data_IF_519293827758
#
_entry.id   IF_519293827758
#
_cell.length_a   1.000
_cell.length_b   1.000
_cell.length_c   1.000
_cell.angle_alpha   90.00
_cell.angle_beta   90.00
_cell.angle_gamma   90.00
#
_symmetry.space_group_name_H-M   'P 1'
#
loop_
_entity.id
_entity.type
_entity.pdbx_description
1 polymer ?
#
# COMPACT_ATOMS: atom_id res chain seq x y z
N UNK A 1 30.28 0.31 24.98
CA UNK A 1 29.78 -0.44 23.66
C UNK A 1 30.69 -0.71 22.55
N UNK A 2 30.32 -2.09 21.86
CA UNK A 2 31.55 -2.76 20.86
C UNK A 2 30.57 -2.46 19.31
N UNK A 3 31.19 -1.58 18.97
CA UNK A 3 30.68 -0.33 17.91
C UNK A 3 30.50 -1.80 16.62
N UNK A 4 31.98 -2.80 16.46
CA UNK A 4 31.96 -3.63 15.45
C UNK A 4 30.68 -4.38 15.51
N UNK A 5 30.34 -4.92 16.68
CA UNK A 5 29.35 -6.17 17.00
C UNK A 5 27.92 -5.49 16.57
N UNK A 6 28.11 -3.69 16.81
CA UNK A 6 26.06 -3.07 16.77
C UNK A 6 26.07 -3.31 14.95
N UNK A 7 27.56 -3.26 13.99
CA UNK A 7 27.62 -3.37 12.90
C UNK A 7 27.08 -4.21 12.42
N UNK A 8 27.98 -5.49 12.33
CA UNK A 8 27.17 -6.72 12.42
C UNK A 8 25.95 -7.22 12.32
N UNK A 9 24.69 -6.65 13.12
CA UNK A 9 23.87 -6.86 12.79
C UNK A 9 22.80 -5.99 12.06
N UNK A 10 23.10 -5.21 11.59
CA UNK A 10 22.66 -5.05 9.83
C UNK A 10 22.39 -6.03 8.93
N UNK A 11 21.48 -6.30 8.54
CA UNK A 11 21.15 -7.16 7.35
C UNK A 11 20.84 -6.62 6.45
N UNK A 12 20.63 -6.95 5.17
CA UNK A 12 20.68 -6.88 3.44
C UNK A 12 18.88 -6.52 4.20
N UNK A 13 18.42 -5.38 3.14
CA UNK A 13 16.93 -5.39 3.23
C UNK A 13 15.90 -5.71 2.08
N UNK A 14 15.38 -6.14 2.03
CA UNK A 14 14.05 -5.97 0.52
C UNK A 14 13.27 -4.77 0.93
N UNK A 15 12.62 -4.36 -0.56
CA UNK A 15 11.99 -3.32 -0.53
C UNK A 15 10.64 -3.31 0.56
N UNK A 16 10.28 -4.42 1.06
CA UNK A 16 8.55 -4.81 1.39
C UNK A 16 8.73 -4.38 2.66
N UNK A 17 10.30 -4.69 3.42
CA UNK A 17 10.11 -4.55 4.61
C UNK A 17 10.83 -3.53 5.60
N UNK A 18 10.99 -2.46 4.54
CA UNK A 18 11.15 -0.55 4.67
C UNK A 18 9.88 -0.17 4.41
N UNK A 19 9.44 0.62 5.70
CA UNK A 19 8.44 1.78 5.38
C UNK A 19 8.82 2.83 4.09
N UNK A 20 7.97 2.88 3.41
CA UNK A 20 7.60 3.93 2.55
C UNK A 20 8.66 5.38 2.25
N UNK A 21 9.48 5.56 2.05
CA UNK A 21 10.03 7.11 2.01
C UNK A 21 10.54 7.56 0.45
N UNK A 22 10.27 6.70 -0.55
CA UNK A 22 10.29 7.20 -1.81
C UNK A 22 9.42 6.91 -2.56
N UNK A 23 9.44 7.03 -4.47
CA UNK A 23 8.52 6.31 -4.95
C UNK A 23 9.37 4.60 -5.24
N UNK A 24 8.20 3.85 -5.53
CA UNK A 24 8.86 1.92 -6.16
C UNK A 24 10.37 1.83 -6.74
N UNK A 25 10.74 2.65 -7.78
CA UNK A 25 11.51 2.67 -8.36
C UNK A 25 12.94 3.20 -7.44
N UNK A 26 12.76 4.39 -7.25
CA UNK A 26 13.48 5.00 -6.09
C UNK A 26 13.86 4.10 -4.46
N UNK A 27 13.04 3.74 -3.73
CA UNK A 27 13.54 2.86 -3.04
C UNK A 27 13.75 1.62 -3.63
N UNK A 28 13.71 0.91 -4.58
CA UNK A 28 14.38 -0.61 -5.41
C UNK A 28 15.52 0.24 -4.93
N UNK A 29 16.25 1.26 -5.50
CA UNK A 29 17.51 1.80 -6.18
C UNK A 29 18.52 2.22 -4.95
N UNK A 30 17.45 2.94 -3.90
CA UNK A 30 17.66 3.21 -2.71
C UNK A 30 18.06 1.95 -1.52
N UNK A 31 17.06 0.90 -1.37
CA UNK A 31 17.58 -0.07 -1.06
C UNK A 31 18.96 -1.28 -1.71
N UNK A 32 18.26 -1.03 -3.10
CA UNK A 32 19.86 -2.03 -3.65
C UNK A 32 21.62 -1.40 -3.50
N UNK A 33 21.12 -0.04 -3.37
CA UNK A 33 22.51 0.87 -3.18
C UNK A 33 22.81 0.69 -1.32
N UNK A 34 22.11 0.62 -0.75
CA UNK A 34 22.03 0.47 0.77
C UNK A 34 23.03 -1.00 1.26
N UNK A 35 22.16 -2.16 0.62
CA UNK A 35 22.43 -3.39 0.13
C UNK A 35 23.79 -3.56 -0.34
N UNK A 36 24.01 -3.02 -1.45
CA UNK A 36 25.70 -2.82 -2.19
C UNK A 36 26.75 -2.42 -0.92
N UNK A 37 26.06 -1.31 0.09
CA UNK A 37 26.64 -0.63 1.11
C UNK A 37 27.62 -0.99 2.25
N UNK A 38 26.47 -2.28 2.70
CA UNK A 38 26.30 -3.23 3.34
C UNK A 38 27.56 -4.56 3.04
N UNK A 39 27.88 -5.05 1.91
CA UNK A 39 28.60 -5.78 1.08
C UNK A 39 30.01 -5.13 1.09
N UNK A 40 30.27 -3.48 1.03
CA UNK A 40 31.15 -3.35 0.85
C UNK A 40 31.94 -3.01 2.51
N UNK A 41 31.22 -2.84 3.24
CA UNK A 41 31.45 -2.92 4.72
C UNK A 41 32.23 -3.89 4.97
N UNK A 42 31.72 -5.27 4.27
CA UNK A 42 31.83 -6.50 5.28
C UNK A 42 33.35 -6.70 4.45
N UNK A 43 33.60 -6.54 2.93
CA UNK A 43 34.65 -5.98 1.79
C UNK A 43 35.69 -5.88 2.50
N UNK A 44 35.62 -4.62 3.25
CA UNK A 44 37.34 -4.03 3.70
C UNK A 44 36.91 -2.12 3.17
N UNK A 45 35.85 -2.11 2.37
CA UNK A 45 35.87 -0.78 1.42
C UNK A 45 34.73 0.24 2.49
N UNK A 46 35.34 0.49 3.45
CA UNK A 46 34.42 1.29 4.35
C UNK A 46 34.04 2.74 4.03
N UNK A 47 35.21 3.07 3.11
CA UNK A 47 35.64 4.44 2.93
C UNK A 47 34.09 4.73 1.39
N UNK A 48 34.07 3.94 0.75
CA UNK A 48 33.23 3.63 -0.72
C UNK A 48 31.78 3.39 0.04
N UNK A 49 31.57 2.90 1.19
CA UNK A 49 30.02 2.26 1.93
C UNK A 49 29.79 3.91 2.79
N UNK A 50 30.72 4.56 3.19
CA UNK A 50 30.47 5.53 4.15
C UNK A 50 30.20 6.77 2.81
N UNK A 51 30.56 6.82 1.67
CA UNK A 51 30.02 7.65 0.76
C UNK A 51 29.00 7.50 0.14
N UNK A 52 28.28 6.45 0.20
CA UNK A 52 27.53 5.99 -0.31
C UNK A 52 26.40 5.90 0.91
N UNK A 53 26.35 5.48 2.29
CA UNK A 53 25.45 5.49 2.91
C UNK A 53 25.09 7.32 3.56
N UNK A 54 26.56 8.38 3.61
CA UNK A 54 26.14 9.67 3.26
C UNK A 54 25.06 10.12 2.52
N UNK A 55 25.16 9.62 1.14
CA UNK A 55 24.30 10.36 0.25
C UNK A 55 23.22 9.53 0.24
N UNK A 56 22.83 8.44 0.45
CA UNK A 56 21.85 7.73 1.29
C UNK A 56 21.18 8.62 2.31
N UNK A 57 21.36 9.15 3.23
CA UNK A 57 20.89 9.54 4.46
C UNK A 57 20.94 10.94 4.17
N UNK A 58 21.54 12.03 3.32
CA UNK A 58 20.80 13.12 3.06
C UNK A 58 19.67 13.30 1.89
N UNK A 59 19.95 12.01 0.81
CA UNK A 59 18.80 12.13 -0.16
C UNK A 59 17.39 11.55 0.17
N UNK A 60 17.61 10.46 1.01
CA UNK A 60 16.47 10.31 1.47
C UNK A 60 16.29 10.02 2.95
N UNK A 61 15.85 11.19 3.84
CA UNK A 61 15.88 11.51 5.26
C UNK A 61 14.76 10.73 6.00
N UNK A 62 13.93 10.49 5.21
CA UNK A 62 12.72 9.44 5.66
C UNK A 62 13.41 7.46 5.97
N UNK A 63 13.89 7.48 5.21
CA UNK A 63 15.41 5.92 4.78
C UNK A 63 15.85 5.75 6.76
N UNK A 64 15.72 5.17 7.45
CA UNK A 64 16.41 5.51 8.87
C UNK A 64 17.57 4.37 9.02
N UNK A 65 17.39 3.23 7.90
CA UNK A 65 18.75 2.89 8.10
C UNK A 65 19.86 3.17 7.89
N UNK A 66 19.96 3.69 6.76
CA UNK A 66 21.55 4.20 6.25
C UNK A 66 21.87 5.45 7.03
N UNK A 67 20.64 6.33 7.84
CA UNK A 67 20.79 7.32 8.68
C UNK A 67 21.70 6.51 10.37
N UNK A 68 21.12 5.84 10.18
CA UNK A 68 21.11 4.69 11.85
C UNK A 68 22.69 4.10 11.46
N UNK A 69 23.30 3.52 10.39
CA UNK A 69 24.13 2.64 10.57
C UNK A 69 25.45 3.54 10.10
N UNK A 70 25.41 4.66 9.32
CA UNK A 70 26.02 5.95 9.30
C UNK A 70 26.32 6.27 10.65
N UNK A 71 25.56 6.54 11.60
CA UNK A 71 25.85 6.84 12.97
C UNK A 71 26.46 6.15 13.44
N UNK A 72 25.81 4.56 13.34
CA UNK A 72 27.13 3.01 14.43
C UNK A 72 28.59 4.09 13.60
N UNK A 73 28.75 3.91 12.42
CA UNK A 73 30.10 4.11 11.68
C UNK A 73 30.76 4.87 12.06
N UNK A 74 30.34 6.22 11.97
CA UNK A 74 30.94 7.72 12.84
C UNK A 74 31.47 7.54 14.31
N UNK A 75 30.42 7.14 14.90
CA UNK A 75 30.60 6.90 16.41
C UNK A 75 31.93 5.87 16.75
N UNK A 76 31.87 4.39 16.37
CA UNK A 76 32.93 3.96 15.92
C UNK A 76 34.80 4.67 15.83
N UNK A 77 34.53 5.70 14.61
CA UNK A 77 35.43 6.79 14.26
C UNK A 77 35.84 7.37 15.26
N UNK A 78 34.49 7.37 16.50
CA UNK A 78 35.16 8.82 17.87
C UNK A 78 34.28 9.82 17.14
N UNK A 79 33.36 10.15 16.79
CA UNK A 79 32.43 11.44 16.24
C UNK A 79 31.40 11.03 16.99
N UNK A 80 31.21 11.29 18.05
CA UNK A 80 29.99 10.63 19.03
C UNK A 80 28.78 11.70 18.74
N UNK A 81 29.00 13.44 18.71
CA UNK A 81 27.77 14.44 18.20
C UNK A 81 27.27 14.07 17.38
N UNK A 82 28.05 14.03 16.05
CA UNK A 82 27.55 14.15 14.80
C UNK A 82 26.56 12.28 14.69
N UNK A 83 27.29 11.65 15.09
CA UNK A 83 26.71 9.85 15.34
C UNK A 83 25.28 10.08 15.99
N UNK A 84 24.95 10.98 17.12
CA UNK A 84 23.89 11.19 18.01
C UNK A 84 22.86 11.69 17.03
N UNK A 85 23.53 12.70 16.22
CA UNK A 85 22.70 13.39 15.95
C UNK A 85 21.43 12.57 14.75
N UNK A 86 22.58 11.37 13.74
CA UNK A 86 21.64 10.81 12.78
C UNK A 86 21.18 9.74 13.35
N UNK A 87 21.30 9.02 14.49
CA UNK A 87 20.37 8.16 14.92
C UNK A 87 19.26 8.57 15.83
N UNK A 88 19.46 9.77 15.99
CA UNK A 88 18.03 10.40 16.75
C UNK A 88 17.46 10.69 15.51
N UNK A 89 17.56 11.45 14.34
CA UNK A 89 17.21 11.30 13.02
C UNK A 89 16.72 9.85 12.68
N UNK A 90 17.19 9.02 12.77
CA UNK A 90 16.88 7.87 12.16
C UNK A 90 15.50 6.98 13.47
N UNK A 91 15.77 7.29 14.36
CA UNK A 91 14.41 6.82 15.87
C UNK A 91 13.66 7.98 15.55
N UNK A 92 13.36 9.06 14.89
CA UNK A 92 12.56 10.31 14.63
C UNK A 92 11.35 9.74 13.52
N UNK A 93 12.17 9.09 12.36
CA UNK A 93 11.34 8.37 11.59
C UNK A 93 10.51 6.83 12.10
N UNK A 94 11.34 6.46 12.72
CA UNK A 94 10.86 4.88 13.27
C UNK A 94 12.01 4.06 12.86
N UNK A 95 12.34 2.79 13.73
CA UNK A 95 12.95 1.76 13.17
C UNK A 95 12.19 0.60 13.42
N UNK A 96 12.40 -0.63 12.88
CA UNK A 96 12.18 -1.89 13.53
C UNK A 96 12.01 -1.82 15.12
N UNK A 97 11.48 -2.84 15.36
CA UNK A 97 11.73 -3.53 17.05
C UNK A 97 13.35 -3.74 17.50
N UNK A 98 13.84 -4.51 16.78
CA UNK A 98 15.40 -4.73 17.29
C UNK A 98 15.82 -4.01 17.01
N UNK A 99 16.30 -2.84 15.83
CA UNK A 99 16.95 -1.83 15.71
C UNK A 99 16.93 -0.81 16.91
N UNK A 100 15.58 -0.56 16.95
CA UNK A 100 14.76 0.45 17.68
C UNK A 100 15.40 0.81 19.13
N UNK A 101 15.25 -0.77 19.36
CA UNK A 101 16.16 -0.76 20.82
C UNK A 101 17.38 -0.60 21.46
N UNK A 102 17.69 -1.16 19.95
CA UNK A 102 19.45 -0.87 19.52
C UNK A 102 20.36 0.59 19.75
N UNK A 103 19.52 1.58 18.69
CA UNK A 103 19.71 2.67 18.46
C UNK A 103 19.22 3.97 19.91
N UNK A 104 18.27 3.30 20.99
CA UNK A 104 18.35 4.00 22.56
C UNK A 104 19.46 3.57 23.09
N UNK A 105 19.92 2.23 22.81
CA UNK A 105 21.26 2.23 23.59
C UNK A 105 22.33 3.08 23.22
N UNK A 106 22.57 2.87 21.99
CA UNK A 106 23.45 3.69 21.18
C UNK A 106 23.54 4.96 21.85
N UNK A 107 22.49 5.81 21.75
CA UNK A 107 22.06 6.87 22.77
C UNK A 107 22.08 7.16 23.96
N UNK A 108 22.09 6.33 24.56
CA UNK A 108 21.95 6.38 25.98
C UNK A 108 23.65 6.16 26.30
N UNK A 109 24.23 4.79 25.37
CA UNK A 109 25.73 4.96 25.67
C UNK A 109 26.49 6.42 25.32
N UNK A 110 26.19 6.85 24.38
CA UNK A 110 26.82 8.33 23.87
C UNK A 110 26.38 9.51 24.73
N UNK A 111 25.50 9.29 25.52
CA UNK A 111 25.09 10.59 26.49
C UNK A 111 26.23 10.50 28.03
N UNK A 112 26.20 8.98 28.21
CA UNK A 112 26.97 8.57 29.51
C UNK A 112 28.76 8.61 28.98
N UNK A 113 28.75 9.01 28.16
CA UNK A 113 30.32 8.78 27.43
C UNK A 113 30.70 10.59 27.48
N UNK A 114 29.05 11.67 27.13
CA UNK A 114 29.75 12.83 26.89
C UNK A 114 29.83 13.49 28.00
N UNK A 115 31.38 14.05 28.93
CA UNK A 115 31.40 14.82 29.62
C UNK A 115 30.83 16.11 29.15
N UNK A 116 30.26 16.87 30.33
CA UNK A 116 30.02 18.46 30.23
C UNK A 116 31.30 19.33 29.17
N UNK A 117 30.60 19.67 27.89
CA UNK A 117 31.58 20.31 27.54
C UNK A 117 29.74 21.80 26.70
N UNK A 118 29.81 22.62 28.27
CA UNK A 118 28.96 23.51 28.09
C UNK A 118 28.68 24.45 26.32
N UNK A 119 27.52 24.38 26.50
CA UNK A 119 26.58 24.80 25.27
C UNK A 119 27.33 25.81 24.65
N UNK A 120 28.03 25.79 23.36
CA UNK A 120 28.37 26.91 22.80
C UNK A 120 27.56 27.07 21.54
N UNK A 121 27.28 28.45 22.39
CA UNK A 121 25.91 29.48 22.05
C UNK A 121 25.96 29.38 20.85
N UNK A 122 24.79 29.27 20.52
CA UNK A 122 24.31 30.29 18.85
C UNK A 122 24.58 31.42 18.87
N UNK A 123 25.80 31.86 18.61
CA UNK A 123 25.91 33.45 18.28
C UNK A 123 25.11 33.81 17.29
N UNK A 124 23.87 33.70 16.98
CA UNK A 124 23.21 34.57 16.29
C UNK A 124 23.99 36.15 15.32
N UNK A 125 25.05 35.74 14.75
CA UNK A 125 25.56 37.22 14.58
C UNK A 125 24.11 38.34 13.30
N UNK A 126 23.59 38.53 14.26
CA UNK A 126 22.49 39.86 13.95
C UNK A 126 23.44 40.98 13.79
N UNK A 127 23.43 41.24 12.48
CA UNK A 127 24.43 42.53 12.14
C UNK A 127 23.50 43.96 12.10
N UNK A 128 23.43 44.21 13.35
CA UNK A 128 22.61 45.58 13.15
C UNK A 128 23.65 46.90 13.26
N UNK A 129 23.78 47.67 12.00
CA UNK A 129 24.87 48.47 12.17
C UNK A 129 24.37 49.79 12.34
N UNK A 130 24.52 50.20 13.42
CA UNK A 130 24.58 52.08 13.61
C UNK A 130 25.71 52.36 14.60
N UNK A 131 26.30 53.21 13.97
CA UNK A 131 27.73 54.03 14.72
C UNK A 131 29.22 53.04 15.00
N UNK A 132 29.56 53.01 14.74
CA UNK A 132 30.93 54.17 14.50
C UNK A 132 31.86 54.12 13.66
N UNK A 133 32.26 55.55 13.16
CA UNK A 133 33.07 55.77 12.21
C UNK A 133 34.70 55.29 12.44
N UNK A 134 35.16 55.31 10.92
CA UNK A 134 36.55 54.64 11.31
C UNK A 134 37.92 55.27 10.94
N UNK A 135 39.00 54.81 11.43
CA UNK A 135 40.62 55.18 11.24
C UNK A 135 40.85 55.07 10.17
N UNK A 136 41.92 56.11 9.19
CA UNK A 136 41.74 55.74 7.90
C UNK A 136 43.20 54.94 7.53
N UNK A 137 42.57 54.35 6.52
CA UNK A 137 43.60 53.22 5.21
C UNK A 137 44.68 53.99 4.88
N UNK A 138 45.94 53.71 5.37
CA UNK A 138 47.10 54.66 4.36
C UNK A 138 47.63 52.92 3.10
N UNK A 139 47.30 53.40 2.26
CA UNK A 139 48.06 52.84 0.75
C UNK A 139 49.04 53.08 0.84
N UNK A 140 50.17 52.58 1.32
CA UNK A 140 51.53 52.57 0.09
C UNK A 140 52.80 52.00 1.10
N UNK A 141 53.55 51.12 0.29
CA UNK A 141 53.96 50.02 1.03
C UNK A 141 53.03 48.24 1.28
N UNK A 142 53.54 47.68 0.08
CA UNK A 142 54.48 46.96 0.13
C UNK A 142 54.76 46.01 -1.30
N UNK A 143 55.30 46.79 -2.46
CA UNK A 143 55.79 46.42 -3.56
C UNK A 143 57.41 45.66 -3.13
N UNK A 144 57.54 44.20 -2.76
CA UNK A 144 58.56 43.64 -2.63
C UNK A 144 58.51 41.88 -3.03
N UNK A 145 58.79 41.63 -4.18
CA UNK A 145 59.45 40.80 -4.72
C UNK A 145 59.90 39.15 -4.07
N UNK A 146 59.51 38.63 -4.36
CA UNK A 146 60.38 37.22 -4.37
C UNK A 146 60.11 36.87 -5.55
N UNK A 147 61.23 36.36 -6.37
CA UNK A 147 61.52 35.29 -7.55
C UNK A 147 62.19 34.17 -7.09
N UNK A 148 61.35 32.95 -7.48
CA UNK A 148 62.08 31.85 -7.41
C UNK A 148 61.04 30.86 -8.39
N UNK A 149 61.78 30.75 -9.37
CA UNK A 149 60.82 29.64 -10.66
C UNK A 149 61.35 28.47 -10.22
N UNK A 150 59.58 27.62 -9.88
CA UNK A 150 60.04 26.27 -10.08
C UNK A 150 59.35 25.85 -10.58
N UNK A 151 59.68 25.43 -12.14
CA UNK A 151 58.47 24.87 -13.29
C UNK A 151 56.91 24.00 -12.94
N UNK A 152 56.33 25.29 -12.95
CA UNK A 152 54.86 24.83 -13.42
C UNK A 152 54.86 23.13 -14.16
N UNK A 153 53.95 22.35 -13.79
CA UNK A 153 53.52 21.10 -13.95
C UNK A 153 52.49 21.63 -14.41
N UNK A 154 52.03 22.00 -15.45
CA UNK A 154 49.99 21.57 -16.31
C UNK A 154 49.49 20.48 -15.71
N UNK A 155 48.74 21.11 -14.95
CA UNK A 155 47.68 19.78 -14.49
C UNK A 155 47.23 19.12 -15.38
N UNK A 156 47.05 17.63 -15.11
CA UNK A 156 47.18 16.97 -15.93
C UNK A 156 45.27 16.95 -16.37
N UNK A 157 45.23 16.10 -18.31
CA UNK A 157 43.97 16.04 -18.57
C UNK A 157 42.86 15.59 -17.35
N UNK A 158 43.01 14.54 -16.88
CA UNK A 158 42.37 14.63 -15.61
C UNK A 158 41.40 15.31 -14.51
N UNK A 159 42.93 16.28 -13.89
CA UNK A 159 42.58 17.36 -12.89
C UNK A 159 41.88 18.51 -14.01
N UNK A 160 42.10 18.62 -15.04
CA UNK A 160 41.60 19.83 -15.52
C UNK A 160 40.24 19.51 -16.23
N UNK A 161 39.91 18.54 -16.21
CA UNK A 161 38.14 17.39 -16.12
C UNK A 161 37.89 17.72 -15.23
N UNK A 162 38.23 17.75 -13.46
CA UNK A 162 37.77 17.55 -12.43
C UNK A 162 37.70 19.20 -12.48
N UNK A 163 38.07 19.81 -12.56
CA UNK A 163 37.99 21.45 -11.97
C UNK A 163 37.49 22.33 -13.41
N UNK A 164 37.39 21.75 -14.32
CA UNK A 164 35.82 21.78 -15.43
C UNK A 164 34.57 21.50 -15.04
N UNK A 165 34.66 20.20 -14.09
CA UNK A 165 32.74 19.81 -13.78
C UNK A 165 32.52 20.44 -12.43
N UNK A 166 33.37 21.57 -11.85
CA UNK A 166 33.56 22.46 -10.19
C UNK A 166 31.98 23.52 -11.32
N UNK A 167 31.73 24.21 -11.80
CA UNK A 167 31.28 25.08 -12.01
C UNK A 167 30.43 25.27 -13.41
N UNK A 168 29.41 26.08 -13.19
CA UNK A 168 28.35 26.07 -13.91
C UNK A 168 27.71 25.28 -15.22
N UNK A 169 26.31 24.94 -14.15
CA UNK A 169 25.34 23.81 -15.01
C UNK A 169 25.59 25.38 -16.57
N UNK A 170 25.42 24.42 -17.96
CA UNK A 170 24.51 25.10 -18.84
C UNK A 170 23.15 24.04 -19.44
N UNK A 171 21.97 24.82 -19.42
CA UNK A 171 20.89 24.01 -20.92
C UNK A 171 21.81 23.23 -21.55
N UNK A 172 21.36 22.13 -21.54
CA UNK A 172 22.00 21.01 -22.97
C UNK A 172 21.05 21.55 -24.05
N UNK A 173 21.17 22.48 -24.63
CA UNK A 173 21.35 21.93 -26.29
C UNK A 173 21.68 20.38 -26.88
N UNK A 174 21.27 19.75 -27.33
CA UNK A 174 21.46 18.85 -28.01
C UNK A 174 22.23 18.78 -29.09
N UNK A 175 23.51 18.61 -29.54
CA UNK A 175 23.94 18.32 -30.25
C UNK A 175 24.57 17.00 -30.60
N UNK A 176 24.09 16.07 -30.83
CA UNK A 176 24.04 14.58 -31.69
C UNK A 176 24.88 14.63 -32.23
N UNK A 177 26.25 14.30 -31.72
CA UNK A 177 27.30 13.40 -32.76
C UNK A 177 27.35 11.78 -32.55
N UNK A 178 26.80 11.14 -33.89
CA UNK A 178 26.82 9.96 -34.36
C UNK A 178 28.12 9.50 -34.02
N UNK A 179 29.04 9.31 -32.87
CA UNK A 179 30.08 7.84 -32.98
C UNK A 179 29.53 6.71 -33.57
N UNK A 180 30.84 6.39 -34.69
CA UNK A 180 30.00 4.82 -35.08
C UNK A 180 30.98 3.98 -33.73
N UNK A 181 30.52 3.25 -33.52
CA UNK A 181 31.14 2.38 -32.80
C UNK A 181 31.98 1.07 -33.43
N UNK A 182 33.32 0.62 -33.01
CA UNK A 182 33.91 -0.02 -33.28
C UNK A 182 33.47 -1.32 -33.27
N UNK A 183 33.60 -2.24 -34.46
CA UNK A 183 32.73 -3.20 -34.73
C UNK A 183 33.60 -4.42 -33.51
N UNK A 184 34.61 -4.73 -32.91
CA UNK A 184 35.87 -5.45 -32.20
C UNK A 184 35.02 -5.18 -31.11
N UNK A 185 34.72 -3.94 -30.43
CA UNK A 185 34.33 -3.66 -29.07
C UNK A 185 32.51 -4.38 -29.32
N UNK A 186 31.84 -4.19 -29.98
CA UNK A 186 30.45 -5.01 -30.40
C UNK A 186 30.40 -6.74 -30.53
N UNK A 187 31.47 -7.33 -30.61
CA UNK A 187 31.72 -8.79 -31.19
C UNK A 187 32.13 -9.19 -29.89
N UNK A 188 33.31 -8.55 -28.95
CA UNK A 188 33.47 -9.12 -27.84
C UNK A 188 32.21 -8.92 -26.68
N UNK A 189 31.28 -7.81 -27.05
CA UNK A 189 30.02 -7.50 -26.00
C UNK A 189 28.90 -8.03 -26.16
N UNK A 190 29.04 -8.53 -27.33
CA UNK A 190 27.56 -9.93 -27.86
C UNK A 190 27.47 -10.63 -27.71
N UNK A 191 28.90 -11.22 -27.82
CA UNK A 191 29.18 -12.79 -28.00
C UNK A 191 28.50 -13.69 -26.61
N UNK A 192 29.50 -13.07 -25.09
CA UNK A 192 28.57 -13.61 -24.02
C UNK A 192 27.35 -13.34 -23.75
N UNK A 193 26.60 -12.30 -24.62
CA UNK A 193 24.95 -11.92 -24.28
C UNK A 193 24.39 -12.85 -24.86
N UNK A 194 24.89 -12.94 -26.26
CA UNK A 194 24.22 -13.99 -27.27
C UNK A 194 24.24 -15.73 -26.45
N UNK A 195 25.02 -16.12 -26.07
CA UNK A 195 25.55 -17.23 -25.39
C UNK A 195 24.20 -17.35 -24.36
N UNK A 196 24.35 -16.26 -23.64
CA UNK A 196 23.32 -16.01 -22.24
C UNK A 196 22.14 -16.61 -22.66
N UNK A 197 21.53 -15.51 -24.28
CA UNK A 197 20.31 -15.89 -24.55
C UNK A 197 20.01 -17.24 -25.17
N UNK A 198 20.60 -18.02 -25.56
CA UNK A 198 20.77 -18.78 -26.46
C UNK A 198 19.96 -20.30 -25.17
N UNK A 199 21.04 -20.11 -23.69
CA UNK A 199 20.92 -20.63 -22.59
C UNK A 199 20.09 -20.92 -21.82
N UNK A 200 19.34 -19.17 -22.25
CA UNK A 200 17.65 -19.03 -21.42
C UNK A 200 16.82 -19.35 -22.55
N UNK A 201 16.91 -19.35 -23.60
CA UNK A 201 16.01 -19.93 -24.83
C UNK A 201 15.94 -21.47 -24.65
N UNK A 202 16.89 -22.18 -24.56
CA UNK A 202 17.11 -23.60 -24.30
C UNK A 202 16.34 -24.17 -22.86
N UNK A 203 16.28 -23.22 -21.99
CA UNK A 203 15.75 -23.72 -20.93
C UNK A 203 13.87 -23.46 -20.59
N UNK A 204 13.50 -22.36 -21.33
CA UNK A 204 12.31 -22.20 -21.87
C UNK A 204 11.35 -23.76 -22.88
N UNK A 205 12.61 -23.86 -23.95
CA UNK A 205 11.76 -24.79 -24.36
C UNK A 205 11.97 -26.21 -23.88
N UNK A 206 13.35 -26.41 -23.25
CA UNK A 206 12.84 -27.55 -21.95
C UNK A 206 11.67 -27.15 -21.20
N UNK A 207 11.35 -26.47 -20.36
CA UNK A 207 9.95 -25.69 -19.66
C UNK A 207 9.18 -26.27 -20.24
N UNK A 208 8.36 -26.08 -22.05
CA UNK A 208 7.32 -25.69 -22.50
C UNK A 208 7.53 -28.00 -22.69
N UNK A 209 8.50 -28.15 -23.33
CA UNK A 209 8.55 -29.63 -23.76
C UNK A 209 8.05 -30.50 -22.30
N UNK A 210 8.85 -30.23 -21.18
CA UNK A 210 8.18 -31.12 -19.72
C UNK A 210 7.69 -30.86 -18.54
N UNK A 211 7.39 -29.60 -19.45
CA UNK A 211 6.16 -29.14 -17.82
C UNK A 211 4.75 -29.75 -18.15
N UNK A 212 4.07 -30.35 -19.61
CA UNK A 212 2.56 -30.65 -19.46
C UNK A 212 2.59 -32.01 -18.90
N UNK A 213 3.66 -32.60 -18.69
CA UNK A 213 3.32 -33.82 -17.90
C UNK A 213 3.13 -33.40 -16.09
N UNK A 214 3.82 -32.99 -15.82
CA UNK A 214 3.72 -32.46 -14.36
C UNK A 214 2.85 -31.46 -13.97
N UNK A 215 2.53 -30.79 -14.69
CA UNK A 215 1.01 -29.71 -14.41
C UNK A 215 0.20 -29.50 -15.33
N UNK A 216 -1.09 -30.88 -15.14
CA UNK A 216 -2.33 -31.10 -15.64
C UNK A 216 -2.99 -30.14 -14.32
N UNK A 217 -3.50 -29.19 -13.63
CA UNK A 217 -4.29 -28.52 -12.71
C UNK A 217 -5.20 -29.75 -12.93
N UNK A 218 -5.61 -30.26 -11.94
CA UNK A 218 -6.94 -31.28 -11.20
C UNK A 218 -8.15 -30.12 -11.57
N UNK A 219 -9.05 -30.49 -12.67
CA UNK A 219 -9.95 -29.78 -13.37
C UNK A 219 -10.87 -30.30 -11.64
N UNK A 220 -12.02 -28.75 -11.59
CA UNK A 220 -13.00 -29.05 -11.15
C UNK A 220 -14.06 -30.03 -10.48
N UNK A 221 -13.35 -30.66 -9.24
CA UNK A 221 -14.43 -31.52 -8.74
C UNK A 221 -15.59 -31.50 -8.09
N UNK A 222 -15.38 -29.79 -7.59
CA UNK A 222 -15.92 -28.99 -6.89
C UNK A 222 -17.20 -28.57 -7.76
N UNK A 223 -17.18 -28.34 -9.07
CA UNK A 223 -18.11 -27.47 -9.81
C UNK A 223 -19.28 -28.42 -10.41
N UNK A 224 -18.41 -29.60 -10.79
CA UNK A 224 -19.04 -31.12 -11.12
C UNK A 224 -19.90 -31.34 -10.30
N UNK A 225 -19.88 -31.77 -9.29
CA UNK A 225 -21.07 -31.84 -8.16
C UNK A 225 -21.77 -30.69 -8.36
N UNK A 226 -21.65 -29.38 -7.78
CA UNK A 226 -22.62 -28.87 -8.01
C UNK A 226 -23.67 -28.26 -9.58
N UNK A 227 -23.21 -29.22 -10.64
CA UNK A 227 -23.51 -28.76 -11.47
C UNK A 227 -24.58 -30.30 -11.85
N UNK A 228 -24.05 -31.45 -11.35
CA UNK A 228 -24.75 -32.82 -11.17
C UNK A 228 -25.82 -32.03 -10.88
N UNK A 229 -25.65 -31.80 -9.00
CA UNK A 229 -26.90 -31.85 -8.44
C UNK A 229 -27.89 -30.90 -9.31
N UNK A 230 -27.24 -29.64 -9.65
CA UNK A 230 -28.26 -28.59 -10.56
C UNK A 230 -29.24 -29.08 -11.46
N UNK A 231 -28.33 -30.45 -12.43
CA UNK A 231 -29.11 -30.59 -13.93
C UNK A 231 -30.00 -32.22 -13.28
N UNK A 232 -29.80 -32.42 -11.84
CA UNK A 232 -30.72 -33.39 -11.59
C UNK A 232 -32.32 -33.20 -10.93
N UNK A 233 -31.89 -31.59 -10.45
CA UNK A 233 -32.99 -30.92 -9.73
C UNK A 233 -33.68 -30.49 -11.20
N UNK A 234 -33.10 -30.18 -11.72
CA UNK A 234 -33.97 -29.75 -13.28
C UNK A 234 -34.25 -30.68 -13.73
N UNK A 235 -34.14 -31.75 -13.85
CA UNK A 235 -34.83 -32.75 -14.96
C UNK A 235 -35.91 -33.16 -14.12
N UNK A 236 -35.48 -33.41 -12.81
CA UNK A 236 -36.57 -33.51 -11.73
C UNK A 236 -37.92 -32.77 -11.98
N UNK A 237 -37.35 -31.41 -12.13
CA UNK A 237 -38.70 -30.37 -12.41
C UNK A 237 -39.21 -30.51 -13.76
N UNK A 238 -38.54 -31.11 -14.79
CA UNK A 238 -39.16 -31.11 -16.23
C UNK A 238 -39.85 -32.63 -16.14
N UNK A 239 -39.40 -33.41 -15.83
CA UNK A 239 -40.11 -34.80 -15.63
C UNK A 239 -41.59 -34.73 -15.26
N UNK A 240 -42.19 -33.92 -14.79
CA UNK A 240 -43.92 -33.21 -14.83
C UNK A 240 -44.41 -33.33 -16.05
N UNK A 241 -43.52 -32.57 -17.02
CA UNK A 241 -44.40 -32.07 -18.57
C UNK A 241 -43.81 -33.18 -19.58
N UNK A 242 -42.31 -33.59 -19.39
CA UNK A 242 -41.81 -34.44 -20.77
C UNK A 242 -41.24 -35.95 -20.10
N UNK A 243 -42.04 -36.68 -20.36
CA UNK A 243 -41.85 -38.37 -20.86
C UNK A 243 -40.12 -38.63 -20.61
N UNK A 244 -39.54 -37.67 -21.78
CA UNK A 244 -37.91 -38.18 -21.94
C UNK A 244 -37.52 -38.36 -21.14
N UNK A 245 -37.92 -36.63 -20.12
CA UNK A 245 -36.80 -36.26 -18.93
C UNK A 245 -37.18 -37.57 -17.85
N UNK A 246 -37.93 -37.89 -17.66
CA UNK A 246 -39.13 -39.22 -16.42
C UNK A 246 -38.09 -40.28 -16.70
N UNK A 247 -37.76 -40.41 -17.94
CA UNK A 247 -37.46 -41.47 -18.72
C UNK A 247 -35.76 -41.76 -18.08
N UNK A 248 -34.93 -40.95 -18.51
CA UNK A 248 -33.89 -40.52 -18.47
C UNK A 248 -33.49 -40.39 -16.69
N UNK A 249 -34.32 -39.72 -15.85
CA UNK A 249 -34.05 -39.70 -14.38
C UNK A 249 -34.10 -40.78 -13.72
N UNK A 250 -35.20 -41.96 -14.11
CA UNK A 250 -35.45 -43.03 -13.69
C UNK A 250 -34.17 -44.27 -14.19
N UNK A 251 -33.55 -43.82 -15.19
CA UNK A 251 -32.34 -44.84 -15.98
C UNK A 251 -31.11 -44.54 -15.10
N UNK A 252 -31.16 -43.06 -14.65
CA UNK A 252 -30.10 -42.94 -13.87
C UNK A 252 -29.87 -43.20 -12.44
N UNK A 253 -30.88 -43.04 -11.76
CA UNK A 253 -31.58 -43.33 -10.22
C UNK A 253 -31.38 -44.86 -10.22
N UNK A 254 -31.70 -45.81 -11.42
CA UNK A 254 -31.72 -47.18 -11.32
C UNK A 254 -30.31 -47.24 -11.50
N UNK A 255 -29.16 -47.42 -11.72
CA UNK A 255 -27.41 -47.48 -12.02
C UNK A 255 -26.64 -46.91 -11.20
N UNK A 256 -27.42 -45.74 -10.39
CA UNK A 256 -26.30 -44.84 -9.18
C UNK A 256 -27.26 -45.29 -8.21
N UNK A 257 -28.41 -45.37 -7.76
CA UNK A 257 -28.77 -45.64 -6.46
C UNK A 257 -28.53 -46.97 -5.42
N UNK A 258 -28.11 -47.94 -6.30
CA UNK A 258 -26.97 -49.03 -5.77
C UNK A 258 -26.26 -48.62 -4.86
N UNK A 259 -25.73 -47.56 -5.44
CA UNK A 259 -24.33 -47.24 -4.64
C UNK A 259 -24.12 -46.77 -3.31
N UNK A 260 -25.09 -45.80 -3.59
CA UNK A 260 -25.64 -44.93 -2.37
C UNK A 260 -26.03 -45.97 -1.13
N UNK A 261 -26.37 -47.24 -0.87
CA UNK A 261 -26.99 -48.40 -0.20
C UNK A 261 -25.30 -48.88 0.51
N UNK A 262 -24.41 -48.88 0.19
CA UNK A 262 -23.07 -49.47 0.97
C UNK A 262 -22.60 -48.75 1.21
N UNK A 263 -22.51 -47.57 2.27
CA UNK A 263 -21.58 -46.68 2.90
C UNK A 263 -22.42 -45.74 4.16
N UNK A 264 -23.22 -47.05 4.89
CA UNK A 264 -23.25 -46.33 6.03
C UNK A 264 -24.07 -47.62 7.19
N UNK A 265 -22.88 -48.19 8.08
CA UNK A 265 -23.44 -49.08 9.12
C UNK A 265 -22.42 -48.26 10.26
N UNK A 266 -23.09 -48.17 11.49
CA UNK A 266 -22.59 -47.81 12.93
C UNK A 266 -23.00 -46.11 13.12
N UNK A 267 -24.02 -45.88 13.98
CA UNK A 267 -24.59 -46.91 15.21
C UNK A 267 -25.92 -45.73 16.25
N UNK A 268 -26.63 -46.97 16.21
CA UNK A 268 -28.07 -46.80 17.11
C UNK A 268 -28.38 -45.44 18.09
N UNK A 269 -29.57 -45.65 18.27
CA UNK A 269 -30.12 -44.71 19.19
C UNK A 269 -31.37 -44.47 19.03
N UNK A 270 -32.87 -45.34 19.06
CA UNK A 270 -34.09 -45.51 19.89
C UNK A 270 -34.82 -44.02 20.17
N UNK A 271 -35.58 -44.14 19.72
CA UNK A 271 -37.31 -45.05 19.98
C UNK A 271 -38.73 -44.40 19.97
N UNK A 272 -39.26 -44.53 19.22
CA UNK A 272 -41.00 -44.55 19.11
C UNK A 272 -41.51 -43.29 18.20
N UNK A 273 -42.33 -43.23 17.46
CA UNK A 273 -44.00 -44.11 17.22
C UNK A 273 -44.26 -43.61 16.21
N UNK A 274 -45.11 -44.28 15.17
CA UNK A 274 -46.55 -44.50 14.36
C UNK A 274 -47.19 -44.07 14.29
N UNK A 275 -47.92 -43.79 13.39
CA UNK A 275 -48.17 -42.91 11.96
C UNK A 275 -49.43 -42.48 11.95
N UNK A 276 -49.85 -41.85 10.68
CA UNK A 276 -50.81 -41.41 10.23
C UNK A 276 -51.45 -41.75 8.39
N UNK A 277 -51.63 -42.63 7.77
CA UNK A 277 -52.02 -42.73 6.45
C UNK A 277 -52.42 -42.02 5.73
N UNK A 278 -52.57 -41.72 4.70
CA UNK A 278 -53.30 -41.83 3.09
C UNK A 278 -54.25 -41.04 3.60
N UNK A 279 -54.73 -40.00 2.78
CA UNK A 279 -55.44 -40.31 1.08
C UNK A 279 -56.09 -38.88 0.32
N UNK A 280 -55.79 -39.36 -0.97
CA UNK A 280 -56.35 -38.38 -2.11
C UNK A 280 -57.90 -38.19 -1.79
N UNK A 281 -58.24 -36.89 -2.61
CA UNK A 281 -59.36 -37.01 -3.61
C UNK A 281 -59.45 -35.52 -4.39
N UNK A 282 -59.69 -35.63 -5.91
CA UNK A 282 -59.98 -35.27 -7.10
C UNK A 282 -61.04 -34.46 -7.05
N UNK A 283 -61.57 -33.53 -8.21
CA UNK A 283 -62.56 -32.96 -8.91
C UNK A 283 -63.30 -31.52 -8.54
N UNK A 284 -62.77 -30.95 -9.92
CA UNK A 284 -63.20 -30.00 -10.64
C UNK A 284 -65.11 -28.97 -10.42
N UNK A 285 -64.60 -27.94 -10.93
CA UNK A 285 -65.50 -26.99 -11.05
C UNK A 285 -66.29 -25.69 -10.93
N UNK A 286 -65.95 -24.69 -11.30
CA UNK A 286 -66.27 -23.38 -11.81
C UNK A 286 -68.31 -23.18 -11.11
N UNK A 287 -68.11 -21.66 -11.64
CA UNK A 287 -68.61 -20.52 -10.84
C UNK A 287 -70.07 -20.50 -10.38
N UNK A 288 -70.62 -18.90 -9.28
CA UNK A 288 -71.23 -17.93 -10.33
C UNK A 288 -72.08 -17.24 -8.81
N UNK A 289 -72.68 -15.98 -8.84
CA UNK A 289 -73.37 -15.10 -8.41
C UNK A 289 -73.81 -15.01 -6.43
N UNK A 290 -73.48 -14.18 -5.97
CA UNK A 290 -74.16 -13.14 -4.82
C UNK A 290 -75.25 -12.99 -4.64
N UNK A 291 -76.60 -13.42 -3.63
CA UNK A 291 -76.21 -11.93 -2.32
C UNK A 291 -76.53 -11.93 -1.20
N UNK A 292 -76.35 -10.61 -0.47
CA UNK A 292 -76.11 -10.34 0.82
C UNK A 292 -77.51 -10.70 1.68
N UNK A 293 -76.90 -11.08 3.01
CA UNK A 293 -77.49 -9.44 3.69
C UNK A 293 -77.45 -10.05 5.02
N UNK A 294 -76.33 -8.56 5.34
CA UNK A 294 -76.70 -7.86 6.33
C UNK A 294 -76.19 -8.48 8.33
N UNK A 295 -75.09 -7.87 9.22
CA UNK A 295 -74.76 -7.84 10.45
C UNK A 295 -74.61 -8.43 11.41
N UNK A 296 -74.03 -8.31 12.62
CA UNK A 296 -73.55 -6.99 12.84
C UNK A 296 -72.24 -7.20 13.66
N UNK A 297 -71.39 -5.86 12.81
CA UNK A 297 -70.21 -5.49 13.63
C UNK A 297 -69.36 -6.01 14.56
N UNK A 298 -68.10 -6.28 14.34
CA UNK A 298 -67.05 -6.13 15.68
C UNK A 298 -66.56 -4.88 16.23
N UNK A 299 -66.34 -4.21 17.14
CA UNK A 299 -65.58 -3.11 17.81
C UNK A 299 -64.55 -2.77 17.19
N UNK A 300 -63.77 -1.78 16.52
CA UNK A 300 -62.73 -1.15 16.26
C UNK A 300 -61.76 -2.13 17.05
N UNK A 301 -60.72 -3.09 16.89
CA UNK A 301 -59.91 -2.73 17.54
C UNK A 301 -58.87 -1.50 17.35
N UNK A 302 -58.11 -1.07 17.78
CA UNK A 302 -57.36 -0.03 18.26
C UNK A 302 -56.08 0.37 16.98
N UNK A 303 -56.68 0.61 15.66
CA UNK A 303 -55.42 0.51 14.64
C UNK A 303 -54.34 1.13 15.35
N UNK A 304 -53.15 -0.03 15.39
CA UNK A 304 -51.34 0.29 15.65
C UNK A 304 -51.40 1.69 14.98
N UNK A 305 -51.21 2.72 15.79
CA UNK A 305 -50.56 3.96 14.98
C UNK A 305 -49.36 3.01 13.81
N UNK A 306 -49.10 3.81 12.92
CA UNK A 306 -48.05 3.55 12.55
C UNK A 306 -46.88 4.47 12.80
N UNK A 307 -45.92 3.22 13.33
CA UNK A 307 -44.33 2.99 13.92
C UNK A 307 -43.63 3.76 13.33
N UNK A 308 -43.45 4.87 14.12
CA UNK A 308 -42.78 6.53 12.94
C UNK A 308 -41.69 5.64 11.98
N UNK A 309 -41.46 5.69 10.65
CA UNK A 309 -40.31 4.84 9.74
C UNK A 309 -39.43 5.75 10.48
N UNK A 310 -38.17 5.47 10.89
CA UNK A 310 -37.03 6.32 11.53
C UNK A 310 -36.84 7.36 9.93
N UNK A 311 -36.88 8.32 10.11
CA UNK A 311 -36.29 9.44 9.29
C UNK A 311 -34.87 9.04 8.58
N UNK A 312 -34.54 8.73 7.31
CA UNK A 312 -33.12 7.80 6.87
C UNK A 312 -31.93 9.07 7.26
N UNK A 313 -31.91 10.00 7.41
CA UNK A 313 -31.04 11.53 8.14
C UNK A 313 -30.96 10.87 8.97
N UNK A 314 -31.84 10.78 10.12
CA UNK A 314 -31.56 10.18 11.55
C UNK A 314 -30.98 9.38 11.79
N UNK A 315 -30.97 8.33 10.97
CA UNK A 315 -30.54 6.63 10.98
C UNK A 315 -29.08 6.88 10.36
N UNK A 316 -28.65 7.78 9.42
CA UNK A 316 -27.61 7.79 9.02
C UNK A 316 -26.55 8.55 10.09
N UNK A 317 -27.05 9.76 10.66
CA UNK A 317 -26.00 10.53 11.98
C UNK A 317 -26.04 9.39 12.60
N UNK A 318 -26.78 8.50 13.36
CA UNK A 318 -26.51 7.88 14.55
C UNK A 318 -25.54 6.28 14.13
N UNK A 319 -25.48 6.26 13.12
CA UNK A 319 -24.44 5.17 12.14
C UNK A 319 -23.29 5.99 12.46
N UNK A 320 -23.39 7.43 11.88
CA UNK A 320 -22.41 8.55 12.18
C UNK A 320 -21.21 8.40 12.84
N UNK A 321 -22.03 8.57 14.36
CA UNK A 321 -21.80 8.74 15.66
C UNK A 321 -21.32 7.49 16.37
N UNK A 322 -21.96 6.55 15.93
CA UNK A 322 -21.19 5.25 16.03
C UNK A 322 -19.96 4.62 15.91
N UNK A 323 -19.87 5.20 14.27
CA UNK A 323 -18.52 5.19 13.31
C UNK A 323 -17.37 6.06 14.19
N UNK A 324 -17.64 6.83 14.69
CA UNK A 324 -17.13 8.36 15.00
C UNK A 324 -16.64 7.66 16.48
N UNK A 325 -17.03 7.07 17.12
CA UNK A 325 -17.23 6.26 18.60
C UNK A 325 -15.82 5.16 18.26
N UNK A 326 -16.19 4.11 17.09
CA UNK A 326 -15.15 3.02 16.93
C UNK A 326 -13.80 3.67 15.94
N UNK A 327 -13.70 4.74 15.52
CA UNK A 327 -12.77 5.32 15.51
C UNK A 327 -11.79 6.22 16.61
N UNK A 328 -12.42 6.45 17.32
CA UNK A 328 -12.00 7.21 18.82
C UNK A 328 -11.35 6.22 19.74
N UNK A 329 -12.11 5.11 19.56
CA UNK A 329 -11.79 3.61 20.34
C UNK A 329 -10.22 3.20 20.21
N UNK A 330 -9.90 3.42 18.60
CA UNK A 330 -8.78 2.27 18.15
C UNK A 330 -7.72 3.25 17.52
N UNK A 331 -7.64 4.63 17.76
CA UNK A 331 -7.17 5.58 17.07
C UNK A 331 -5.13 5.33 17.09
N UNK A 332 -5.24 5.03 18.76
CA UNK A 332 -3.45 4.44 19.07
C UNK A 332 -3.53 3.04 18.61
N UNK A 333 -4.52 1.67 18.60
CA UNK A 333 -3.52 0.83 18.83
C UNK A 333 -4.22 0.20 17.33
N UNK A 334 -5.08 0.76 16.24
CA UNK A 334 -5.91 -0.32 14.96
C UNK A 334 -6.05 1.36 13.95
N UNK A 335 -4.85 1.43 13.90
CA UNK A 335 -4.87 2.61 12.49
C UNK A 335 -6.11 2.23 11.21
N UNK A 336 -6.20 0.72 11.02
CA UNK A 336 -6.64 0.11 9.81
C UNK A 336 -8.18 0.29 10.25
N UNK A 337 -8.53 0.08 11.32
CA UNK A 337 -10.20 -0.45 12.10
C UNK A 337 -10.53 1.40 12.14
N UNK A 338 -9.54 2.37 13.24
CA UNK A 338 -10.14 3.73 12.95
C UNK A 338 -9.93 4.60 11.64
N UNK A 339 -9.20 4.10 10.59
CA UNK A 339 -9.33 4.70 8.96
C UNK A 339 -10.80 4.53 8.15
N UNK A 340 -10.97 3.62 8.35
CA UNK A 340 -12.35 2.66 8.12
C UNK A 340 -13.87 3.63 8.43
N UNK A 341 -13.59 3.47 9.72
CA UNK A 341 -14.10 3.62 10.66
C UNK A 341 -14.59 5.57 10.48
N UNK A 342 -13.73 6.25 10.25
CA UNK A 342 -13.69 7.88 10.33
C UNK A 342 -14.23 7.98 8.28
N UNK A 343 -13.92 7.23 7.21
CA UNK A 343 -14.66 7.17 6.02
C UNK A 343 -15.65 6.41 6.13
N UNK A 344 -16.04 5.87 6.89
CA UNK A 344 -17.57 5.38 6.86
C UNK A 344 -18.07 6.87 7.86
N UNK A 345 -17.94 7.71 8.79
CA UNK A 345 -18.57 8.32 9.70
C UNK A 345 -18.49 9.39 8.07
N UNK A 346 -17.69 9.74 7.69
CA UNK A 346 -17.28 10.99 6.85
C UNK A 346 -18.79 10.47 5.51
N UNK A 347 -18.96 9.57 4.88
CA UNK A 347 -19.80 9.22 3.38
C UNK A 347 -21.28 9.32 3.91
N UNK A 348 -21.36 9.01 5.87
CA UNK A 348 -22.36 8.92 6.01
C UNK A 348 -23.15 10.27 6.19
N UNK A 349 -22.45 11.23 6.79
CA UNK A 349 -22.35 12.54 6.87
C UNK A 349 -22.08 13.28 5.50
N UNK A 350 -21.89 12.57 4.48
CA UNK A 350 -22.10 13.65 3.14
C UNK A 350 -23.19 13.32 2.58
N UNK A 351 -24.11 13.93 2.93
CA UNK A 351 -25.25 13.90 2.79
C UNK A 351 -27.01 14.94 3.17
N UNK A 352 -26.44 14.30 4.50
CA UNK A 352 -27.44 14.93 5.53
C UNK A 352 -27.32 16.58 5.84
N UNK A 353 -28.78 17.15 6.26
CA UNK A 353 -28.43 18.39 6.48
C UNK A 353 -27.58 18.69 7.77
N UNK A 354 -26.97 19.76 8.26
CA UNK A 354 -25.86 19.86 8.87
C UNK A 354 -26.65 20.11 10.46
N UNK A 355 -28.09 20.52 10.36
CA UNK A 355 -29.15 20.60 11.40
C UNK A 355 -29.63 19.23 12.23
N UNK A 356 -29.68 18.16 11.48
CA UNK A 356 -29.88 16.95 11.82
C UNK A 356 -29.38 16.67 13.11
N UNK A 357 -30.32 16.48 13.98
CA UNK A 357 -29.96 16.00 15.37
C UNK A 357 -30.88 14.64 15.59
N UNK A 358 -30.68 13.87 16.76
CA UNK A 358 -31.37 12.97 17.33
C UNK A 358 -31.31 12.98 18.73
N UNK A 359 -32.32 12.26 19.36
CA UNK A 359 -32.69 12.81 20.81
C UNK A 359 -31.84 12.10 21.46
N UNK A 360 -31.12 11.13 21.55
CA UNK A 360 -30.21 10.26 22.01
C UNK A 360 -28.48 10.21 21.99
N UNK A 361 -28.29 11.77 20.80
CA UNK A 361 -27.29 11.87 20.29
C UNK A 361 -26.66 13.75 20.77
N UNK A 362 -25.82 13.30 21.27
CA UNK A 362 -25.30 15.70 21.49
C UNK A 362 -25.32 16.14 20.62
N UNK A 363 -25.34 16.85 20.10
CA UNK A 363 -25.03 17.69 19.19
C UNK A 363 -25.94 17.68 17.70
N UNK A 364 -25.39 18.27 16.25
CA UNK A 364 -25.92 18.20 15.19
C UNK A 364 -24.47 17.48 14.65
N UNK A 365 -25.25 17.51 13.20
CA UNK A 365 -24.83 16.55 11.87
C UNK A 365 -23.58 17.31 11.78
N UNK A 366 -23.96 18.83 12.01
CA UNK A 366 -22.52 19.72 11.56
C UNK A 366 -21.45 19.64 12.40
N UNK A 367 -21.78 19.63 13.37
CA UNK A 367 -20.53 19.37 14.73
C UNK A 367 -19.92 18.20 14.76
N UNK A 368 -20.73 17.56 14.25
CA UNK A 368 -20.09 16.19 14.28
C UNK A 368 -19.09 15.80 13.05
N UNK A 369 -19.78 16.37 11.77
CA UNK A 369 -18.73 16.65 10.71
C UNK A 369 -17.35 17.17 11.03
N UNK A 370 -17.53 18.13 11.60
CA UNK A 370 -16.45 19.02 12.21
C UNK A 370 -15.57 17.98 13.11
N UNK A 371 -16.35 17.49 13.60
CA UNK A 371 -15.34 16.17 14.79
C UNK A 371 -14.94 15.06 14.07
N UNK A 372 -14.79 14.73 13.47
CA UNK A 372 -14.56 14.13 12.29
C UNK A 372 -13.40 14.41 11.31
N UNK A 373 -13.80 15.76 10.59
CA UNK A 373 -12.90 16.19 9.85
C UNK A 373 -11.36 16.60 10.58
N UNK A 374 -11.48 16.94 12.09
CA UNK A 374 -10.93 17.34 12.31
C UNK A 374 -9.76 15.79 12.67
N UNK A 375 -10.43 14.62 13.21
CA UNK A 375 -9.67 13.45 13.69
C UNK A 375 -9.01 13.12 12.14
N UNK A 376 -9.58 13.13 11.69
CA UNK A 376 -9.17 12.88 10.32
C UNK A 376 -7.72 13.94 9.51
N UNK A 377 -7.60 14.85 9.80
CA UNK A 377 -6.93 15.61 9.67
C UNK A 377 -5.37 15.37 10.80
N UNK A 378 -5.61 14.79 11.67
CA UNK A 378 -4.53 14.22 12.79
C UNK A 378 -4.42 12.89 12.11
N UNK A 379 -4.72 11.96 12.14
CA UNK A 379 -4.00 11.02 11.41
C UNK A 379 -4.11 10.10 9.66
N UNK A 380 -5.15 10.80 8.96
CA UNK A 380 -5.15 10.54 7.65
C UNK A 380 -4.11 10.60 6.95
N UNK A 381 -2.66 10.58 6.89
CA UNK A 381 -1.14 10.05 6.40
C UNK A 381 -1.07 8.74 6.34
N UNK A 382 -1.09 8.59 8.13
CA UNK A 382 -0.58 7.46 9.29
C UNK A 382 -1.94 6.17 8.59
N UNK A 383 -3.35 7.02 8.74
CA UNK A 383 -4.23 5.84 8.74
C UNK A 383 -4.45 5.42 7.37
N UNK A 384 -4.04 6.23 6.06
CA UNK A 384 -4.32 5.75 4.35
C UNK A 384 -3.14 4.83 4.34
N UNK A 385 -1.70 5.12 4.69
CA UNK A 385 -0.97 4.28 4.86
C UNK A 385 -1.04 2.92 5.38
N UNK A 386 -1.54 2.79 6.92
CA UNK A 386 -2.09 1.16 7.34
C UNK A 386 -3.10 0.80 6.35
N UNK A 387 -4.15 1.11 5.68
CA UNK A 387 -5.06 0.78 4.84
C UNK A 387 -4.91 0.64 3.79
N UNK A 388 -3.69 1.36 2.56
CA UNK A 388 -2.33 1.20 2.10
C UNK A 388 -2.11 -0.47 2.27
N UNK A 389 -1.50 -0.77 3.36
CA UNK A 389 -0.64 -1.95 3.62
C UNK A 389 -1.45 -3.06 3.51
N UNK A 390 -2.52 -2.67 4.42
CA UNK A 390 -3.53 -3.97 4.43
C UNK A 390 -4.42 -4.40 3.04
N UNK A 391 -4.43 -3.40 2.12
CA UNK A 391 -4.76 -3.92 0.72
C UNK A 391 -4.10 -4.62 -0.21
N UNK A 392 -2.95 -4.43 0.45
CA UNK A 392 -1.40 -4.67 -0.97
C UNK A 392 -1.27 -6.20 -1.25
N UNK A 393 -1.61 -7.22 0.18
CA UNK A 393 -1.71 -8.30 -0.51
C UNK A 393 -2.77 -8.61 -0.96
N UNK A 394 -4.24 -8.45 -0.46
CA UNK A 394 -5.49 -8.69 -1.15
C UNK A 394 -5.74 -8.26 -2.90
N UNK A 395 -4.51 -7.62 -3.00
CA UNK A 395 -4.40 -6.98 -4.46
C UNK A 395 -3.66 -8.05 -5.14
N UNK A 396 -2.60 -8.00 -4.39
CA UNK A 396 -1.73 -9.00 -5.14
C UNK A 396 -2.18 -10.61 -5.27
N UNK A 397 -3.29 -10.77 -4.57
CA UNK A 397 -4.11 -12.41 -4.51
C UNK A 397 -5.50 -12.11 -5.87
N UNK A 398 -4.74 -11.03 -6.35
CA UNK A 398 -6.30 -10.76 -7.43
C UNK A 398 -7.76 -10.61 -6.38
N UNK A 399 -7.40 -10.18 -5.56
CA UNK A 399 -9.07 -10.13 -4.30
C UNK A 399 -9.07 -8.68 -4.46
N UNK A 400 -9.36 -8.34 -5.77
CA UNK A 400 -9.95 -6.79 -5.87
C UNK A 400 -10.87 -6.21 -5.38
N UNK A 401 -11.88 -6.57 -5.18
CA UNK A 401 -13.10 -6.44 -4.21
C UNK A 401 -12.92 -6.07 -2.68
N UNK A 402 -11.70 -6.61 -2.36
CA UNK A 402 -11.65 -6.77 -0.90
C UNK A 402 -10.69 -5.61 -0.77
N UNK A 403 -9.52 -5.61 -1.62
CA UNK A 403 -8.85 -4.91 -1.68
C UNK A 403 -9.49 -3.01 -1.96
N UNK A 404 -10.21 -3.19 -2.62
CA UNK A 404 -10.82 -1.80 -2.94
C UNK A 404 -11.72 -1.17 -1.81
N UNK A 405 -12.41 -2.02 -0.85
CA UNK A 405 -12.56 -1.43 0.64
C UNK A 405 -11.22 -0.30 1.10
N UNK A 406 -10.12 -1.01 1.56
CA UNK A 406 -9.43 -0.15 2.05
C UNK A 406 -8.27 0.70 1.27
N UNK A 407 -8.18 0.83 -0.07
CA UNK A 407 -7.72 1.07 -0.94
C UNK A 407 -8.70 2.98 -1.15
N UNK A 408 -10.12 2.52 -1.08
CA UNK A 408 -10.78 3.52 -1.09
C UNK A 408 -11.30 4.53 -0.11
N UNK A 409 -10.89 3.56 0.65
CA UNK A 409 -11.14 4.33 2.37
C UNK A 409 -9.45 5.20 2.41
N UNK A 410 -8.68 4.74 2.28
CA UNK A 410 -7.33 5.59 2.51
C UNK A 410 -7.49 6.34 1.34
N UNK A 411 -8.20 6.56 0.30
CA UNK A 411 -8.32 7.81 -0.87
C UNK A 411 -9.52 8.71 0.10
N UNK A 412 -10.11 7.92 0.44
CA UNK A 412 -11.13 9.07 1.08
C UNK A 412 -10.47 9.72 2.26
N UNK A 413 -9.31 9.08 2.89
CA UNK A 413 -9.18 10.21 3.39
C UNK A 413 -7.88 10.95 3.55
N UNK A 414 -7.05 10.44 2.75
CA UNK A 414 -5.80 11.24 1.95
C UNK A 414 -5.95 11.15 0.66
N UNK A 415 -6.04 11.40 -0.71
CA UNK A 415 -6.16 10.94 -1.83
C UNK A 415 -4.87 11.07 -2.78
N UNK A 416 -3.95 11.98 -2.17
CA UNK A 416 -2.51 12.56 -2.18
C UNK A 416 -1.28 11.54 -1.58
N UNK A 417 -1.95 10.58 -0.62
CA UNK A 417 -1.01 9.49 0.16
C UNK A 417 -0.38 8.31 -0.66
N UNK A 418 0.85 8.24 -0.17
CA UNK A 418 1.88 7.35 -1.44
C UNK A 418 2.18 7.90 -2.96
N UNK A 419 2.57 9.29 -2.70
CA UNK A 419 2.55 9.88 -3.84
C UNK A 419 1.18 10.10 -4.89
N UNK A 420 -0.04 9.73 -4.48
CA UNK A 420 -0.97 9.58 -5.46
C UNK A 420 -1.26 7.74 -5.82
N UNK A 421 -0.30 7.09 -5.06
CA UNK A 421 -0.61 5.64 -5.16
C UNK A 421 -1.74 4.99 -5.19
N UNK A 422 -2.61 5.51 -3.74
CA UNK A 422 -3.73 5.17 -3.52
C UNK A 422 -4.60 5.59 -4.46
N UNK A 423 -4.93 6.94 -4.88
CA UNK A 423 -5.32 7.07 -6.10
C UNK A 423 -5.56 5.95 -7.20
N UNK A 424 -4.31 6.11 -7.52
CA UNK A 424 -3.94 4.73 -8.70
C UNK A 424 -4.82 3.35 -8.33
N UNK A 425 -4.44 2.80 -7.24
CA UNK A 425 -4.61 1.37 -6.95
C UNK A 425 -5.83 1.36 -6.56
N UNK A 426 -7.05 2.39 -6.13
CA UNK A 426 -8.58 2.67 -6.75
C UNK A 426 -8.71 2.28 -7.90
N UNK A 427 -8.40 3.20 -9.03
CA UNK A 427 -8.62 3.01 -10.29
C UNK A 427 -8.38 1.81 -10.88
N UNK A 428 -6.95 0.90 -10.25
CA UNK A 428 -6.74 0.05 -10.76
C UNK A 428 -7.42 -1.29 -10.40
N UNK A 429 -8.27 -1.49 -9.04
CA UNK A 429 -9.15 -2.29 -8.76
C UNK A 429 -10.75 -1.79 -9.73
N UNK A 430 -10.66 -0.90 -9.84
CA UNK A 430 -12.36 -0.75 -10.52
C UNK A 430 -11.73 -1.38 -11.62
N UNK A 431 -10.75 -0.71 -12.75
CA UNK A 431 -10.53 -1.47 -13.89
C UNK A 431 -10.29 -3.23 -14.20
N UNK A 432 -9.78 -3.50 -12.86
CA UNK A 432 -9.55 -4.88 -12.70
C UNK A 432 -11.06 -5.34 -12.67
N UNK A 433 -12.20 -5.14 -11.79
CA UNK A 433 -13.39 -5.29 -12.17
C UNK A 433 -13.93 -5.44 -12.95
N UNK A 434 -13.96 -4.83 -14.14
CA UNK A 434 -14.41 -4.59 -15.37
C UNK A 434 -15.17 -3.51 -14.94
N UNK A 435 -14.57 -1.97 -14.69
CA UNK A 435 -15.42 -0.94 -14.31
C UNK A 435 -14.76 0.52 -14.31
N UNK A 436 -14.57 0.45 -15.83
CA UNK A 436 -13.80 1.11 -16.34
C UNK A 436 -14.19 2.78 -16.19
N UNK A 437 -15.53 3.01 -16.42
CA UNK A 437 -16.20 4.14 -16.01
C UNK A 437 -16.00 4.80 -14.45
N UNK A 438 -15.57 3.96 -13.53
CA UNK A 438 -15.31 4.65 -12.22
C UNK A 438 -13.96 4.20 -11.93
N UNK A 439 -12.91 3.40 -13.06
CA UNK A 439 -11.29 3.62 -12.87
C UNK A 439 -11.21 4.83 -13.43
N UNK A 440 -11.38 5.75 -14.50
CA UNK A 440 -11.31 6.65 -14.80
C UNK A 440 -10.98 7.84 -14.41
N UNK A 441 -12.21 8.98 -13.63
CA UNK A 441 -11.52 9.87 -12.47
C UNK A 441 -10.31 9.42 -11.83
N UNK A 442 -9.99 8.73 -11.12
CA UNK A 442 -8.83 8.14 -10.43
C UNK A 442 -7.42 8.42 -10.86
N UNK A 443 -7.75 7.97 -12.46
CA UNK A 443 -6.57 7.80 -13.23
C UNK A 443 -6.27 9.53 -13.45
N UNK A 444 -7.32 10.14 -14.02
CA UNK A 444 -7.71 11.45 -14.33
C UNK A 444 -6.52 12.43 -12.81
N UNK A 445 -6.93 12.23 -11.67
CA UNK A 445 -6.87 12.74 -10.34
C UNK A 445 -5.47 12.40 -10.74
N UNK A 446 -4.35 11.54 -10.61
CA UNK A 446 -3.07 10.98 -10.92
C UNK A 446 -2.69 11.93 -11.90
N UNK A 447 -2.81 11.88 -12.95
CA UNK A 447 -2.50 12.57 -13.79
C UNK A 447 -2.15 14.31 -14.15
N UNK A 448 -3.36 14.81 -13.29
CA UNK A 448 -3.48 16.04 -13.15
C UNK A 448 -2.87 16.69 -11.89
N UNK A 449 -2.83 15.96 -10.89
CA UNK A 449 -1.65 16.04 -9.11
C UNK A 449 -0.53 15.72 -9.04
N UNK A 450 -0.19 14.50 -10.52
CA UNK A 450 1.03 14.10 -10.11
C UNK A 450 2.01 14.21 -11.37
N UNK A 451 1.62 15.25 -12.67
CA UNK A 451 1.86 15.36 -13.81
C UNK A 451 3.42 14.66 -14.23
N UNK A 452 4.41 15.17 -13.44
CA UNK A 452 5.29 14.83 -13.19
C UNK A 452 6.21 13.63 -12.87
N UNK A 453 5.62 12.85 -12.29
CA UNK A 453 5.91 11.48 -12.09
C UNK A 453 5.42 10.21 -12.56
N UNK A 454 6.69 9.12 -12.82
CA UNK A 454 5.78 7.98 -13.53
C UNK A 454 4.76 7.26 -13.48
N UNK A 455 4.52 7.84 -12.22
CA UNK A 455 2.54 7.15 -11.84
C UNK A 455 1.58 7.70 -12.49
N UNK A 456 2.07 9.37 -13.31
CA UNK A 456 0.38 9.96 -14.25
C UNK A 456 1.31 8.96 -15.46
N UNK A 457 2.07 8.76 -16.14
CA UNK A 457 2.49 8.12 -17.16
C UNK A 457 1.84 7.01 -17.08
N UNK A 458 1.96 5.86 -15.72
CA UNK A 458 1.05 4.72 -15.56
C UNK A 458 -0.42 4.87 -15.94
N UNK A 459 -0.87 6.10 -15.21
CA UNK A 459 -2.10 6.17 -15.09
C UNK A 459 -2.95 6.55 -16.69
N UNK A 460 -1.77 7.56 -17.56
CA UNK A 460 -2.52 8.05 -18.52
C UNK A 460 -2.00 6.76 -19.53
N UNK A 461 -1.27 5.66 -19.07
CA UNK A 461 -1.43 4.43 -20.03
C UNK A 461 -2.43 3.61 -19.60
N UNK A 462 -2.99 3.46 -18.24
CA UNK A 462 -4.20 2.66 -18.34
C UNK A 462 -5.31 3.53 -18.37
N UNK A 463 -5.33 4.12 -18.67
CA UNK A 463 -6.75 5.46 -19.61
C UNK A 463 -7.05 4.66 -21.09
N UNK A 464 -5.62 4.74 -21.97
CA UNK A 464 -5.61 4.37 -22.96
C UNK A 464 -5.69 2.76 -23.13
N UNK A 465 -5.53 2.21 -22.12
CA UNK A 465 -6.07 0.17 -22.22
C UNK A 465 -7.44 0.43 -21.95
N UNK A 466 -8.24 1.55 -21.53
CA UNK A 466 -9.93 1.07 -21.54
C UNK A 466 -10.28 1.86 -22.60
N UNK A 467 -10.33 2.52 -23.28
CA UNK A 467 -10.80 2.87 -24.61
C UNK A 467 -10.31 4.31 -25.08
#
# INVERSE_FOLDING_TARGET
MNWSDQISRFEPLVVEAVPIFASPTEMEQAVTTYNRALAQLWQDSRDIALIALRKLASSYPLFPHPAFLLGCLLADSGRLKEAGRLIQQALSVGLPQNLDEDAKSCLAYMQTRQPDQPADVVQTRSRSLTDREPPALNVTQILEKTRRGKKVRMAGKKEQRTVMRGHSYPEETETKVRMRKDPVALLRTGLPILAVVLVVATLILAGIRWLPALWRPKPQLANDTQKLSWLLARLDQLSAEDAQAAGLLAEYEAVFAAEASAGTSEVSGQTTSIPVQTTSSETTVLPTATPLPTKPLPTPSPTAAPTPTPDPAVLAFRKAVTALAEAEAHIHDDLVTSGLALAKARSLLAGIPGTTTAVDVDGDAATLSQNVEMLISEIAVSAANALRLKAQPLFQEESYTEALVYYQAAYDLYPRAYGGGVAYYVGRCHQLLGEPQKAKPYYDFVIEQFSGRDIAKSAAYRIREMG
#
